data_IF_676769775867
#
_entry.id   IF_676769775867
#
_cell.length_a   1.000
_cell.length_b   1.000
_cell.length_c   1.000
_cell.angle_alpha   90.00
_cell.angle_beta   90.00
_cell.angle_gamma   90.00
#
_symmetry.space_group_name_H-M   'P 1'
#
loop_
_entity.id
_entity.type
_entity.pdbx_description
1 polymer ?
#
# COMPACT_ATOMS: atom_id res chain seq x y z
N UNK A 1 -29.97 68.88 -43.59
CA UNK A 1 -31.35 68.41 -42.89
C UNK A 1 -31.81 66.39 -42.13
N UNK A 2 -30.67 65.91 -43.78
CA UNK A 2 -30.79 64.53 -43.38
C UNK A 2 -29.95 63.47 -42.57
N UNK A 3 -28.86 64.33 -41.85
CA UNK A 3 -28.07 63.99 -41.02
C UNK A 3 -28.56 63.97 -39.39
N UNK A 4 -29.25 64.66 -39.23
CA UNK A 4 -29.63 64.85 -37.69
C UNK A 4 -30.95 63.41 -37.33
N UNK A 5 -31.32 62.89 -38.26
CA UNK A 5 -32.57 61.97 -38.29
C UNK A 5 -32.12 60.63 -38.17
N UNK A 6 -30.99 59.96 -38.43
CA UNK A 6 -30.38 58.99 -38.55
C UNK A 6 -30.08 58.80 -36.86
N UNK A 7 -29.05 60.05 -36.50
CA UNK A 7 -28.59 59.73 -35.42
C UNK A 7 -29.84 59.27 -33.73
N UNK A 8 -31.28 59.90 -34.15
CA UNK A 8 -31.87 59.25 -33.29
C UNK A 8 -32.20 57.92 -33.75
N UNK A 9 -32.10 56.96 -34.41
CA UNK A 9 -32.52 55.26 -34.65
C UNK A 9 -31.60 54.40 -34.03
N UNK A 10 -30.16 55.35 -33.68
CA UNK A 10 -29.05 54.52 -32.87
C UNK A 10 -28.97 54.91 -31.01
N UNK A 11 -29.86 54.82 -31.04
CA UNK A 11 -30.43 55.54 -29.21
C UNK A 11 -30.98 53.75 -29.27
N UNK A 12 -30.05 52.80 -28.94
CA UNK A 12 -30.74 51.19 -27.90
C UNK A 12 -30.92 52.25 -26.94
N UNK A 13 -32.33 51.83 -27.08
CA UNK A 13 -33.62 51.88 -25.75
C UNK A 13 -32.80 50.84 -24.43
N UNK A 14 -31.62 51.62 -23.44
CA UNK A 14 -31.29 50.87 -22.29
C UNK A 14 -32.42 51.63 -21.39
N UNK A 15 -33.12 50.06 -21.45
CA UNK A 15 -34.53 49.67 -20.32
C UNK A 15 -33.29 48.97 -19.30
N UNK A 16 -32.84 49.35 -19.09
CA UNK A 16 -31.42 49.20 -17.53
C UNK A 16 -32.66 48.67 -16.52
N UNK A 17 -32.39 47.27 -16.11
CA UNK A 17 -32.70 46.18 -15.20
C UNK A 17 -33.43 46.98 -14.09
N UNK A 18 -33.31 48.09 -13.75
CA UNK A 18 -33.32 49.15 -12.72
C UNK A 18 -35.27 49.80 -12.66
N UNK A 19 -35.32 50.32 -14.40
CA UNK A 19 -36.91 50.20 -15.10
C UNK A 19 -37.92 49.62 -14.78
N UNK A 20 -37.44 47.84 -15.00
CA UNK A 20 -38.72 46.97 -14.65
C UNK A 20 -38.46 47.13 -12.93
N UNK A 21 -38.11 46.97 -12.50
CA UNK A 21 -38.43 47.35 -10.57
C UNK A 21 -39.09 48.59 -10.51
N UNK A 22 -38.61 49.71 -11.24
CA UNK A 22 -39.85 51.00 -10.59
C UNK A 22 -40.91 50.71 -11.25
N UNK A 23 -41.10 49.75 -12.72
CA UNK A 23 -42.48 49.81 -12.99
C UNK A 23 -43.46 48.63 -12.14
N UNK A 24 -43.11 47.70 -11.46
CA UNK A 24 -43.35 46.77 -11.01
C UNK A 24 -43.84 47.48 -9.53
N UNK A 25 -42.68 47.73 -8.62
CA UNK A 25 -42.95 48.58 -7.52
C UNK A 25 -44.58 50.07 -7.67
N UNK A 26 -44.50 50.46 -8.51
CA UNK A 26 -45.91 51.38 -9.07
C UNK A 26 -46.91 50.72 -9.01
N UNK A 27 -47.40 49.44 -9.26
CA UNK A 27 -48.04 48.56 -9.55
C UNK A 27 -48.34 47.98 -8.09
N UNK A 28 -47.31 47.67 -7.77
CA UNK A 28 -47.38 46.87 -6.52
C UNK A 28 -48.01 47.87 -5.36
N UNK A 29 -47.44 49.38 -5.33
CA UNK A 29 -48.19 50.14 -4.56
C UNK A 29 -49.41 50.47 -5.17
N UNK A 30 -49.89 50.14 -5.86
CA UNK A 30 -51.19 50.48 -6.30
C UNK A 30 -52.27 49.12 -6.11
N UNK A 31 -51.36 48.20 -5.22
CA UNK A 31 -52.04 47.09 -4.44
C UNK A 31 -52.16 45.98 -5.80
N UNK A 32 -51.68 46.15 -6.78
CA UNK A 32 -51.35 44.93 -7.85
C UNK A 32 -50.99 43.44 -7.00
N UNK A 33 -51.84 42.44 -6.84
CA UNK A 33 -50.97 41.21 -6.49
C UNK A 33 -49.67 40.82 -7.48
N UNK A 34 -50.07 40.40 -8.48
CA UNK A 34 -48.58 39.89 -9.48
C UNK A 34 -48.06 40.89 -9.27
N UNK A 35 -47.77 41.95 -9.44
CA UNK A 35 -47.15 43.22 -9.59
C UNK A 35 -46.19 43.09 -7.99
N UNK A 36 -47.00 42.59 -6.72
CA UNK A 36 -46.49 42.43 -4.82
C UNK A 36 -45.71 40.69 -5.54
N UNK A 37 -45.80 39.89 -6.22
CA UNK A 37 -45.27 38.91 -5.84
C UNK A 37 -44.20 38.86 -6.76
N UNK A 38 -44.14 40.05 -7.95
CA UNK A 38 -42.94 39.95 -9.04
C UNK A 38 -41.72 40.98 -7.96
N UNK A 39 -42.23 41.98 -7.18
CA UNK A 39 -41.20 42.41 -6.41
C UNK A 39 -40.62 41.75 -5.50
N UNK A 40 -41.92 40.59 -4.53
CA UNK A 40 -41.32 39.96 -3.90
C UNK A 40 -39.92 38.92 -4.31
N UNK A 41 -39.93 38.67 -5.74
CA UNK A 41 -39.33 37.47 -6.29
C UNK A 41 -38.32 38.64 -6.58
N UNK A 42 -37.87 39.83 -7.01
CA UNK A 42 -36.65 40.91 -7.33
C UNK A 42 -36.01 41.03 -6.25
N UNK A 43 -36.44 40.96 -4.41
CA UNK A 43 -35.83 41.67 -3.57
C UNK A 43 -35.70 40.14 -3.11
N UNK A 44 -35.96 39.04 -3.39
CA UNK A 44 -35.84 37.35 -2.86
C UNK A 44 -34.17 37.07 -3.78
N UNK A 45 -33.77 37.36 -5.38
CA UNK A 45 -33.19 36.89 -6.17
C UNK A 45 -32.21 38.24 -6.62
N UNK A 46 -31.98 39.53 -6.04
CA UNK A 46 -31.60 41.32 -6.15
C UNK A 46 -31.65 41.54 -7.75
N UNK A 47 -32.51 40.86 -7.83
CA UNK A 47 -32.85 41.27 -9.60
C UNK A 47 -33.36 42.67 -9.40
N UNK A 48 -32.33 43.59 -10.00
CA UNK A 48 -32.59 45.48 -10.38
C UNK A 48 -33.04 45.50 -8.98
N UNK A 49 -32.84 44.95 -7.70
CA UNK A 49 -32.43 45.66 -6.58
C UNK A 49 -31.73 45.11 -5.77
N UNK A 50 -31.66 45.55 -4.52
CA UNK A 50 -30.29 44.48 -3.66
C UNK A 50 -31.11 43.38 -2.87
N UNK A 51 -30.57 42.16 -2.50
CA UNK A 51 -31.78 40.99 -2.13
C UNK A 51 -31.72 41.78 -0.89
N UNK A 52 -33.27 41.12 -0.29
CA UNK A 52 -33.39 41.51 0.78
C UNK A 52 -34.47 40.80 1.15
N UNK A 53 -34.56 39.64 1.96
CA UNK A 53 -35.41 38.21 2.10
C UNK A 53 -36.91 39.56 3.18
N UNK A 54 -36.27 39.88 3.71
CA UNK A 54 -37.60 40.16 4.78
C UNK A 54 -38.44 41.32 4.00
N UNK A 55 -37.74 42.30 3.09
CA UNK A 55 -38.79 42.85 2.13
C UNK A 55 -39.52 41.61 1.28
N UNK A 56 -38.78 40.80 0.63
CA UNK A 56 -39.35 39.78 -0.31
C UNK A 56 -40.52 39.17 0.59
N UNK A 57 -40.24 38.70 1.99
CA UNK A 57 -41.60 37.90 2.43
C UNK A 57 -42.70 38.78 2.51
N UNK A 58 -42.66 40.08 2.96
CA UNK A 58 -43.44 41.54 3.22
C UNK A 58 -44.33 41.48 2.08
N UNK A 59 -43.80 41.59 1.00
CA UNK A 59 -44.43 41.73 -0.48
C UNK A 59 -45.04 39.90 -0.77
N UNK A 60 -44.69 39.48 -0.82
CA UNK A 60 -44.86 37.88 -0.88
C UNK A 60 -45.98 37.55 -0.29
N UNK A 61 -46.72 38.07 1.11
CA UNK A 61 -47.67 38.34 2.18
C UNK A 61 -48.49 39.01 1.62
N UNK A 62 -47.87 40.28 0.95
CA UNK A 62 -49.32 41.06 0.84
C UNK A 62 -50.13 40.76 -0.59
N UNK A 63 -49.11 40.32 -1.46
CA UNK A 63 -49.73 39.28 -2.83
C UNK A 63 -50.49 38.17 -2.06
N UNK A 64 -49.98 37.44 -1.02
CA UNK A 64 -50.74 36.50 -0.46
C UNK A 64 -52.48 36.43 0.25
N UNK A 65 -52.14 37.02 0.94
CA UNK A 65 -53.46 38.08 1.30
C UNK A 65 -54.44 38.88 0.75
N UNK A 66 -54.36 38.75 -0.59
CA UNK A 66 -55.19 39.40 -1.57
C UNK A 66 -55.94 37.81 -2.68
N UNK A 67 -54.72 36.39 -1.74
CA UNK A 67 -55.48 35.07 -3.03
C UNK A 67 -54.67 35.15 -4.14
N UNK A 68 -53.33 35.21 -4.07
CA UNK A 68 -52.17 35.28 -4.78
C UNK A 68 -52.13 33.72 -4.61
N UNK A 69 -52.62 32.54 -5.61
CA UNK A 69 -51.91 31.56 -5.08
C UNK A 69 -50.44 31.10 -5.12
N UNK A 70 -49.89 31.81 -6.15
CA UNK A 70 -48.21 31.29 -6.08
C UNK A 70 -47.70 31.83 -4.93
N UNK A 71 -47.94 32.75 -4.31
CA UNK A 71 -47.60 33.38 -3.32
C UNK A 71 -47.71 32.84 -1.97
N UNK A 72 -48.64 32.38 -2.10
CA UNK A 72 -49.29 30.88 -1.02
C UNK A 72 -48.81 30.16 -0.76
N UNK A 73 -48.11 29.65 -2.41
CA UNK A 73 -47.48 28.47 -2.26
C UNK A 73 -46.07 28.42 -1.57
N UNK A 74 -45.47 29.84 -2.17
CA UNK A 74 -43.91 30.22 -2.01
C UNK A 74 -43.84 30.31 -0.25
N UNK A 75 -44.93 31.20 0.27
CA UNK A 75 -44.95 31.39 1.65
C UNK A 75 -44.66 29.85 2.53
N UNK A 76 -46.01 29.25 2.28
CA UNK A 76 -45.96 27.50 2.49
C UNK A 76 -44.61 26.81 2.50
N UNK A 77 -43.94 27.16 1.28
CA UNK A 77 -42.72 26.02 1.18
C UNK A 77 -41.54 26.93 1.92
N UNK A 78 -41.70 28.25 2.11
CA UNK A 78 -40.77 28.74 3.16
C UNK A 78 -40.89 28.77 4.44
N UNK A 79 -42.24 28.33 5.15
CA UNK A 79 -42.68 27.43 6.33
C UNK A 79 -42.00 26.52 6.58
N UNK A 80 -42.38 25.84 5.98
CA UNK A 80 -41.79 24.19 5.72
C UNK A 80 -40.36 24.26 5.76
N UNK A 81 -39.83 24.58 5.16
CA UNK A 81 -38.04 24.65 5.43
C UNK A 81 -37.94 25.27 5.94
N UNK A 82 -38.51 26.27 6.79
CA UNK A 82 -37.72 26.46 8.40
C UNK A 82 -38.51 26.30 9.86
N UNK A 83 -39.51 25.36 9.41
CA UNK A 83 -40.41 24.52 10.55
C UNK A 83 -40.58 23.33 10.47
N UNK A 84 -40.38 22.81 9.14
CA UNK A 84 -40.50 21.60 8.83
C UNK A 84 -42.28 21.38 8.55
N UNK A 85 -42.55 20.50 8.69
CA UNK A 85 -44.09 19.70 8.37
C UNK A 85 -45.01 19.83 9.49
N UNK A 86 -45.63 20.54 9.98
CA UNK A 86 -46.51 20.94 11.84
C UNK A 86 -48.02 20.44 11.18
N UNK A 87 -48.81 20.38 12.47
CA UNK A 87 -50.28 20.96 12.26
C UNK A 87 -50.86 21.66 11.61
N UNK A 88 -50.07 22.97 12.00
CA UNK A 88 -50.66 23.91 11.38
C UNK A 88 -50.53 23.83 10.15
N UNK A 89 -49.42 23.66 9.08
CA UNK A 89 -49.27 23.92 7.96
C UNK A 89 -49.57 22.11 7.10
N UNK A 90 -49.74 21.49 7.30
CA UNK A 90 -50.34 20.54 6.89
C UNK A 90 -51.19 20.15 5.83
N UNK A 91 -51.99 21.00 6.46
CA UNK A 91 -53.13 21.23 5.55
C UNK A 91 -53.27 21.96 4.41
N UNK A 92 -52.36 22.82 4.37
CA UNK A 92 -52.08 23.96 2.95
C UNK A 92 -50.86 22.95 2.29
N UNK A 93 -50.51 22.22 2.60
CA UNK A 93 -49.17 20.71 2.32
C UNK A 93 -50.36 20.22 1.35
N UNK A 94 -51.36 19.47 2.01
CA UNK A 94 -51.86 18.74 1.34
C UNK A 94 -52.99 19.02 0.07
N UNK A 95 -53.28 20.18 0.31
CA UNK A 95 -53.81 21.08 -0.60
C UNK A 95 -53.26 21.79 -1.97
N UNK A 96 -51.99 22.40 -1.44
CA UNK A 96 -50.75 22.63 -2.34
C UNK A 96 -50.81 20.80 -3.24
N UNK A 97 -50.73 19.71 -2.85
CA UNK A 97 -50.59 18.71 -3.48
C UNK A 97 -51.75 18.04 -4.54
N UNK A 98 -53.05 18.49 -3.48
CA UNK A 98 -54.22 18.48 -4.83
C UNK A 98 -54.53 18.99 -5.93
N UNK A 99 -53.71 20.57 -5.35
CA UNK A 99 -53.62 21.65 -6.88
C UNK A 99 -52.76 20.90 -7.95
N UNK A 100 -51.51 20.52 -7.22
CA UNK A 100 -50.55 20.03 -8.14
C UNK A 100 -51.30 18.66 -8.74
N UNK A 101 -51.92 17.77 -8.54
CA UNK A 101 -52.15 16.98 -8.88
C UNK A 101 -53.56 17.17 -10.17
N UNK A 102 -54.19 17.98 -9.99
CA UNK A 102 -55.12 18.83 -10.29
C UNK A 102 -54.73 19.62 -12.03
N UNK A 103 -53.40 19.48 -11.92
CA UNK A 103 -52.79 20.12 -12.95
C UNK A 103 -52.22 21.50 -12.76
N UNK A 104 -52.14 22.22 -11.25
CA UNK A 104 -52.04 23.61 -11.62
C UNK A 104 -50.25 23.68 -12.04
N UNK A 105 -49.61 24.57 -13.09
CA UNK A 105 -48.45 24.11 -13.02
C UNK A 105 -47.60 25.24 -11.82
N UNK A 106 -47.99 26.15 -11.33
CA UNK A 106 -47.53 26.39 -10.44
C UNK A 106 -46.98 25.65 -8.83
N UNK A 107 -47.91 25.17 -8.34
CA UNK A 107 -48.71 24.19 -7.08
C UNK A 107 -47.38 22.10 -7.80
N UNK A 108 -47.19 22.25 -9.37
CA UNK A 108 -46.63 21.09 -9.43
C UNK A 108 -45.14 21.70 -9.72
N UNK A 109 -44.79 22.93 -9.88
CA UNK A 109 -43.08 23.69 -9.40
C UNK A 109 -42.90 23.64 -7.92
N UNK A 110 -43.51 24.08 -7.49
CA UNK A 110 -43.33 23.49 -5.80
C UNK A 110 -43.49 22.54 -5.34
N UNK A 111 -43.96 21.79 -5.47
CA UNK A 111 -43.90 19.99 -5.08
C UNK A 111 -43.03 19.40 -5.97
N UNK A 112 -42.09 20.04 -7.13
CA UNK A 112 -41.16 19.34 -7.55
C UNK A 112 -39.56 19.65 -7.38
N UNK A 113 -40.22 21.64 -6.52
CA UNK A 113 -39.17 21.95 -5.87
C UNK A 113 -39.19 21.43 -3.77
N UNK A 114 -39.81 20.93 -3.33
CA UNK A 114 -40.16 20.27 -2.56
C UNK A 114 -39.33 19.07 -2.64
N UNK A 115 -39.51 18.36 -3.33
CA UNK A 115 -38.60 17.05 -3.83
C UNK A 115 -37.06 16.75 -3.79
N UNK A 116 -37.11 18.00 -4.48
CA UNK A 116 -35.50 18.30 -5.38
C UNK A 116 -35.08 18.53 -3.49
N UNK A 117 -35.04 19.36 -2.96
CA UNK A 117 -34.79 20.19 -1.89
C UNK A 117 -35.16 19.15 -0.36
N UNK A 118 -35.71 18.50 -0.41
CA UNK A 118 -36.32 17.44 0.59
C UNK A 118 -36.72 18.26 1.47
N UNK A 119 -37.66 19.02 1.72
CA UNK A 119 -38.53 20.32 2.39
C UNK A 119 -39.77 19.50 2.25
N UNK A 120 -40.51 19.66 3.52
CA UNK A 120 -41.38 18.85 4.02
C UNK A 120 -41.81 17.06 3.36
N UNK A 121 -40.88 16.87 2.17
CA UNK A 121 -40.79 15.15 2.34
C UNK A 121 -39.27 14.99 1.97
N UNK A 122 -38.69 12.98 2.18
CA UNK A 122 -37.57 12.98 2.09
C UNK A 122 -37.21 13.59 0.63
N UNK A 123 -35.93 14.27 0.51
CA UNK A 123 -35.42 14.36 -1.30
C UNK A 123 -35.42 12.95 -2.13
N UNK A 124 -35.83 13.52 -2.81
CA UNK A 124 -36.08 12.17 -4.53
C UNK A 124 -36.06 12.85 -5.62
N UNK A 125 -34.88 12.91 -6.73
CA UNK A 125 -35.02 13.64 -7.37
C UNK A 125 -35.33 12.99 -8.63
N UNK A 126 -36.13 11.57 -8.45
CA UNK A 126 -36.74 11.25 -9.86
C UNK A 126 -38.07 11.97 -9.82
N UNK A 127 -39.13 11.94 -8.46
CA UNK A 127 -40.09 12.75 -8.04
C UNK A 127 -40.30 13.87 -8.57
N UNK A 128 -38.79 14.99 -8.01
CA UNK A 128 -38.56 16.23 -8.50
C UNK A 128 -38.98 16.54 -9.77
N UNK A 129 -37.77 15.52 -10.49
CA UNK A 129 -38.02 15.45 -12.00
C UNK A 129 -39.20 15.37 -13.02
N UNK A 130 -40.26 14.58 -12.59
CA UNK A 130 -41.43 14.44 -12.66
C UNK A 130 -42.71 15.66 -12.30
N UNK A 131 -42.81 16.12 -11.69
CA UNK A 131 -43.68 17.45 -10.85
C UNK A 131 -42.77 18.43 -12.10
N UNK A 132 -41.66 18.82 -11.90
CA UNK A 132 -40.49 20.21 -12.67
C UNK A 132 -40.95 19.91 -14.33
N UNK A 133 -40.83 18.92 -14.71
CA UNK A 133 -41.00 18.60 -16.22
C UNK A 133 -42.18 19.01 -16.37
N UNK A 134 -43.87 18.24 -15.84
CA UNK A 134 -44.50 18.75 -15.77
C UNK A 134 -44.92 20.47 -16.04
N UNK A 135 -44.57 20.73 -15.19
CA UNK A 135 -44.99 22.67 -14.32
C UNK A 135 -43.95 22.98 -15.87
N UNK A 136 -42.76 22.66 -16.41
CA UNK A 136 -42.14 23.01 -17.38
C UNK A 136 -42.51 23.15 -18.45
N UNK A 137 -43.32 21.81 -19.00
CA UNK A 137 -44.44 21.71 -20.32
C UNK A 137 -45.30 22.54 -20.44
N UNK A 138 -46.45 23.19 -19.85
CA UNK A 138 -46.96 24.08 -19.55
C UNK A 138 -46.04 25.67 -20.14
N UNK A 139 -44.65 25.84 -19.28
CA UNK A 139 -44.15 27.55 -19.48
C UNK A 139 -43.74 28.13 -18.48
N UNK A 140 -43.78 26.97 -17.29
CA UNK A 140 -43.03 27.38 -15.69
C UNK A 140 -41.54 27.59 -15.95
N UNK A 141 -40.96 28.39 -16.28
CA UNK A 141 -39.44 28.60 -16.69
C UNK A 141 -38.62 28.48 -15.49
N UNK A 142 -38.65 28.64 -14.09
CA UNK A 142 -38.56 28.45 -13.15
C UNK A 142 -38.18 26.60 -13.10
N UNK A 143 -38.99 26.18 -13.23
CA UNK A 143 -39.33 24.64 -13.01
C UNK A 143 -38.35 23.89 -14.31
N UNK A 144 -38.29 24.79 -15.53
CA UNK A 144 -37.11 24.22 -16.41
C UNK A 144 -35.53 24.42 -15.95
N UNK A 145 -35.62 25.46 -15.23
CA UNK A 145 -34.64 26.11 -14.81
C UNK A 145 -33.69 24.81 -13.26
N UNK A 146 -34.78 24.68 -12.46
CA UNK A 146 -34.70 23.86 -11.28
C UNK A 146 -34.49 22.37 -11.81
N UNK A 147 -35.87 22.10 -12.52
CA UNK A 147 -35.07 20.28 -13.46
C UNK A 147 -33.47 20.12 -13.94
N UNK A 148 -33.28 21.18 -14.34
CA UNK A 148 -31.36 21.02 -14.89
C UNK A 148 -30.86 20.97 -13.63
N UNK A 149 -31.12 21.58 -12.29
CA UNK A 149 -30.32 21.96 -11.45
C UNK A 149 -30.49 20.47 -10.66
N UNK A 150 -31.80 19.67 -10.72
CA UNK A 150 -31.80 18.42 -10.62
C UNK A 150 -30.98 17.30 -10.98
N UNK A 151 -31.18 16.95 -12.48
CA UNK A 151 -30.04 16.61 -13.12
C UNK A 151 -28.82 16.44 -12.81
N UNK A 152 -28.34 17.61 -12.95
CA UNK A 152 -27.10 17.86 -12.64
C UNK A 152 -26.75 17.43 -11.15
N UNK A 153 -26.99 17.67 -10.51
CA UNK A 153 -26.87 17.45 -8.95
C UNK A 153 -27.07 15.86 -8.88
N UNK A 154 -28.12 14.93 -9.69
CA UNK A 154 -27.93 13.47 -9.51
C UNK A 154 -26.56 12.77 -10.45
N UNK A 155 -26.37 13.40 -11.48
CA UNK A 155 -25.27 13.24 -11.97
C UNK A 155 -24.28 13.62 -10.91
N UNK A 156 -23.51 14.52 -10.60
CA UNK A 156 -22.74 15.00 -9.24
C UNK A 156 -22.15 13.93 -8.72
N UNK A 157 -23.60 13.41 -7.71
CA UNK A 157 -23.61 12.70 -6.81
C UNK A 157 -23.70 11.06 -6.96
N UNK A 158 -23.62 10.76 -8.39
CA UNK A 158 -23.55 9.22 -8.89
C UNK A 158 -22.26 9.54 -9.30
N UNK A 159 -21.11 10.46 -9.88
CA UNK A 159 -20.07 10.70 -9.98
C UNK A 159 -19.18 10.50 -8.94
N UNK A 160 -19.41 11.03 -8.05
CA UNK A 160 -18.67 11.53 -6.76
C UNK A 160 -19.08 10.05 -5.71
N UNK A 161 -20.28 9.51 -5.99
CA UNK A 161 -19.98 7.59 -5.79
C UNK A 161 -18.92 6.76 -6.26
N UNK A 162 -18.87 7.19 -7.82
CA UNK A 162 -18.20 6.13 -8.02
C UNK A 162 -16.58 6.71 -7.82
N UNK A 163 -16.61 7.63 -7.93
CA UNK A 163 -14.98 8.52 -7.02
C UNK A 163 -14.55 7.51 -5.83
N UNK A 164 -15.74 7.50 -5.21
CA UNK A 164 -15.47 7.25 -3.42
C UNK A 164 -15.19 5.92 -3.55
N UNK A 165 -15.98 5.11 -4.78
CA UNK A 165 -15.96 3.46 -4.95
C UNK A 165 -14.60 3.24 -5.08
N UNK A 166 -14.09 3.87 -6.62
CA UNK A 166 -12.47 3.70 -7.09
C UNK A 166 -11.31 4.30 -5.92
N UNK A 167 -11.50 5.14 -5.40
CA UNK A 167 -10.87 5.45 -3.60
C UNK A 167 -10.37 4.27 -3.09
N UNK A 168 -12.03 3.42 -2.68
CA UNK A 168 -11.93 2.46 -1.73
C UNK A 168 -10.91 1.29 -2.36
N UNK A 169 -11.10 0.75 -3.66
CA UNK A 169 -10.60 0.17 -4.48
C UNK A 169 -8.76 0.26 -4.75
N UNK A 170 -8.37 1.60 -4.95
CA UNK A 170 -7.01 2.00 -4.61
C UNK A 170 -6.61 2.00 -3.26
N UNK A 171 -7.34 2.35 -2.60
CA UNK A 171 -6.53 1.81 -1.29
C UNK A 171 -6.66 0.06 -1.26
N UNK A 172 -7.48 -0.32 -1.26
CA UNK A 172 -7.81 -1.32 -0.77
C UNK A 172 -6.09 -2.35 -1.83
N UNK A 173 -6.36 -2.02 -2.78
CA UNK A 173 -5.00 -2.34 -4.26
C UNK A 173 -3.85 -2.04 -3.05
N UNK A 174 -3.26 -1.05 -2.75
CA UNK A 174 -2.33 -0.40 -2.38
C UNK A 174 -2.07 -0.91 -1.16
N UNK A 175 -2.69 -1.24 0.05
CA UNK A 175 -2.90 -1.62 1.07
C UNK A 175 -2.02 -3.62 0.74
N UNK A 176 -3.14 -4.11 -0.21
CA UNK A 176 -2.63 -5.81 -0.54
C UNK A 176 -1.54 -5.43 -1.15
N UNK A 177 -0.71 -4.57 -1.70
CA UNK A 177 0.51 -4.61 -2.64
C UNK A 177 1.77 -4.03 -1.37
N UNK A 178 2.08 -2.74 -0.66
CA UNK A 178 2.42 -2.61 0.98
C UNK A 178 2.32 -4.16 1.47
N UNK A 179 1.48 -5.25 1.51
CA UNK A 179 1.43 -6.58 2.58
C UNK A 179 2.22 -7.54 1.65
N UNK A 180 2.00 -7.37 0.40
CA UNK A 180 2.45 -8.30 -1.05
C UNK A 180 4.47 -7.85 -0.87
N UNK A 181 4.74 -6.67 -0.59
CA UNK A 181 6.32 -6.38 -0.53
C UNK A 181 6.69 -6.38 1.06
N UNK A 182 6.08 -5.94 1.72
CA UNK A 182 6.99 -6.52 3.38
C UNK A 182 6.79 -8.00 3.55
N UNK A 183 6.17 -8.53 3.06
CA UNK A 183 6.35 -10.39 2.64
C UNK A 183 7.28 -11.00 2.26
N UNK A 184 7.67 -10.02 0.80
CA UNK A 184 8.53 -10.30 -0.41
C UNK A 184 9.77 -9.77 0.67
N UNK A 185 9.78 -8.77 1.50
CA UNK A 185 10.89 -7.97 2.02
C UNK A 185 11.76 -9.19 3.27
N UNK A 186 10.50 -9.72 4.02
CA UNK A 186 10.70 -10.30 5.34
C UNK A 186 11.36 -12.42 4.67
N UNK A 187 10.85 -12.46 3.38
CA UNK A 187 11.05 -13.33 2.83
C UNK A 187 12.81 -13.47 2.51
N UNK A 188 12.80 -12.28 1.44
CA UNK A 188 14.30 -11.99 1.46
C UNK A 188 15.51 -11.81 2.70
N UNK A 189 15.19 -11.33 3.88
CA UNK A 189 15.49 -11.03 5.56
C UNK A 189 15.89 -12.98 5.50
N UNK A 190 14.93 -13.56 5.35
CA UNK A 190 15.50 -15.00 6.21
C UNK A 190 16.21 -15.52 5.16
N UNK A 191 15.84 -15.44 3.74
CA UNK A 191 16.84 -16.40 3.04
C UNK A 191 18.37 -15.89 3.22
N UNK A 192 18.63 -14.16 3.30
CA UNK A 192 19.96 -13.25 3.47
C UNK A 192 20.20 -14.25 4.91
N UNK A 193 19.78 -14.63 5.97
CA UNK A 193 20.06 -14.97 7.03
C UNK A 193 20.45 -16.56 6.84
N UNK A 194 19.49 -17.18 5.97
CA UNK A 194 20.09 -18.77 6.44
C UNK A 194 21.16 -19.02 5.27
N UNK A 195 21.44 -18.53 4.64
CA UNK A 195 22.99 -17.86 3.21
C UNK A 195 23.60 -17.74 4.02
N UNK A 196 23.80 -16.57 5.31
CA UNK A 196 24.46 -15.89 5.78
C UNK A 196 25.07 -17.87 7.54
N UNK A 197 24.09 -18.42 7.84
CA UNK A 197 24.41 -19.03 8.99
C UNK A 197 24.74 -20.21 7.65
N UNK A 198 24.71 -20.13 6.47
CA UNK A 198 24.96 -21.63 5.82
C UNK A 198 26.50 -21.59 5.78
N UNK A 199 26.81 -19.93 5.43
CA UNK A 199 28.36 -19.85 5.23
C UNK A 199 28.75 -19.65 6.20
N UNK A 200 28.47 -19.45 7.87
CA UNK A 200 29.46 -19.34 8.50
C UNK A 200 29.79 -20.71 9.10
N UNK A 201 28.75 -21.91 8.91
CA UNK A 201 29.13 -23.49 8.82
C UNK A 201 29.88 -23.86 8.21
N UNK A 202 30.17 -23.79 6.94
CA UNK A 202 31.32 -23.67 5.47
C UNK A 202 32.06 -23.18 6.23
N UNK A 203 32.28 -22.39 6.91
CA UNK A 203 33.67 -22.06 6.66
C UNK A 203 34.28 -22.26 8.54
N UNK A 204 33.48 -22.87 9.55
CA UNK A 204 33.85 -23.15 10.70
C UNK A 204 34.51 -24.94 10.37
N UNK A 205 33.50 -25.30 9.17
CA UNK A 205 33.76 -26.69 8.97
C UNK A 205 35.35 -27.24 8.31
N UNK A 206 35.58 -25.81 7.50
CA UNK A 206 36.77 -25.50 6.92
C UNK A 206 37.78 -25.18 7.45
N UNK A 207 37.56 -24.69 8.79
CA UNK A 207 38.34 -24.15 9.77
C UNK A 207 38.32 -25.91 10.56
N UNK A 208 38.03 -26.32 10.33
CA UNK A 208 37.74 -27.71 11.22
C UNK A 208 38.38 -28.91 10.66
N UNK A 209 38.40 -28.83 9.07
CA UNK A 209 39.15 -30.18 8.53
C UNK A 209 40.47 -29.16 8.24
N UNK A 210 40.61 -27.83 7.91
CA UNK A 210 42.08 -27.80 8.27
C UNK A 210 42.88 -28.01 9.10
N UNK A 211 42.04 -27.65 10.49
CA UNK A 211 42.68 -28.40 11.60
C UNK A 211 42.82 -29.76 12.02
N UNK A 212 42.03 -30.80 11.56
CA UNK A 212 42.07 -31.78 11.36
C UNK A 212 43.39 -32.05 10.31
N UNK A 213 43.46 -31.57 9.02
CA UNK A 213 44.50 -32.25 8.21
C UNK A 213 45.87 -31.82 8.98
N UNK A 214 46.27 -30.60 9.53
CA UNK A 214 47.40 -30.29 10.39
C UNK A 214 47.91 -31.88 11.15
N UNK A 215 46.54 -31.65 12.00
CA UNK A 215 46.71 -32.39 13.00
C UNK A 215 47.29 -33.87 12.59
N UNK A 216 46.77 -34.31 11.86
CA UNK A 216 47.25 -35.57 10.92
C UNK A 216 48.42 -35.89 10.14
N UNK A 217 48.39 -34.64 9.76
CA UNK A 217 49.84 -34.61 9.21
C UNK A 217 51.08 -34.66 10.51
N UNK A 218 51.05 -33.99 11.82
CA UNK A 218 51.87 -33.75 12.62
C UNK A 218 51.91 -35.16 13.10
N UNK A 219 51.17 -35.59 13.17
CA UNK A 219 50.64 -37.22 13.92
C UNK A 219 51.73 -37.88 13.11
N UNK A 220 51.22 -37.88 11.22
CA UNK A 220 52.40 -38.91 10.55
C UNK A 220 53.59 -38.35 10.64
N UNK A 221 53.99 -37.17 10.40
CA UNK A 221 55.82 -36.82 10.96
C UNK A 221 56.01 -37.25 11.97
N UNK A 222 55.48 -37.67 13.21
CA UNK A 222 56.19 -37.57 14.88
C UNK A 222 56.11 -39.39 14.83
N UNK A 223 55.12 -40.20 13.60
CA UNK A 223 55.63 -41.59 13.67
C UNK A 223 56.67 -42.15 12.72
N UNK A 224 56.63 -41.28 11.44
CA UNK A 224 57.62 -41.50 10.99
C UNK A 224 58.88 -41.06 11.42
N UNK A 225 59.36 -40.10 12.26
CA UNK A 225 60.73 -40.06 13.20
C UNK A 225 60.38 -40.94 13.72
N UNK A 226 59.31 -41.65 14.83
CA UNK A 226 59.38 -42.57 15.94
C UNK A 226 59.94 -44.15 15.07
N UNK A 227 59.13 -44.46 13.86
CA UNK A 227 59.82 -45.06 12.99
C UNK A 227 61.21 -45.45 12.71
N UNK A 228 62.08 -44.03 12.36
CA UNK A 228 63.34 -43.94 12.25
C UNK A 228 63.99 -43.97 13.01
N UNK A 229 63.52 -43.79 14.21
CA UNK A 229 64.38 -44.11 15.57
C UNK A 229 64.57 -45.23 15.96
N UNK A 230 63.51 -45.93 15.88
CA UNK A 230 63.35 -47.51 16.30
C UNK A 230 63.76 -48.46 15.25
N UNK A 231 63.79 -48.20 14.06
CA UNK A 231 64.94 -48.45 12.58
C UNK A 231 66.11 -48.42 12.88
N UNK A 232 66.90 -47.31 13.25
CA UNK A 232 68.07 -47.14 13.75
C UNK A 232 68.55 -47.80 15.11
N UNK A 233 67.58 -47.83 15.86
CA UNK A 233 67.83 -48.69 16.99
C UNK A 233 68.02 -50.25 16.58
N UNK A 234 67.16 -50.64 16.05
CA UNK A 234 67.36 -51.95 15.50
C UNK A 234 68.25 -52.38 14.80
N UNK A 235 69.00 -51.27 13.83
CA UNK A 235 70.31 -51.43 13.17
C UNK A 235 71.09 -51.46 14.09
N UNK A 236 71.20 -50.39 14.80
CA UNK A 236 72.36 -50.76 15.96
C UNK A 236 72.74 -51.81 16.69
N UNK A 237 71.45 -51.96 17.44
CA UNK A 237 71.55 -53.81 17.72
C UNK A 237 71.78 -54.54 16.91
N UNK A 238 71.48 -54.24 15.71
CA UNK A 238 71.94 -55.93 14.63
C UNK A 238 73.43 -55.87 14.41
N UNK A 239 73.66 -54.49 14.28
CA UNK A 239 75.49 -53.98 14.06
C UNK A 239 76.54 -54.41 14.97
N UNK A 240 75.68 -54.17 16.55
CA UNK A 240 76.64 -54.40 17.86
C UNK A 240 76.55 -55.97 18.05
N UNK A 241 75.39 -56.95 17.31
CA UNK A 241 75.29 -58.46 17.70
C UNK A 241 76.53 -58.90 16.57
N UNK A 242 76.54 -58.37 15.05
CA UNK A 242 77.09 -58.54 14.12
C UNK A 242 78.84 -58.61 14.72
N UNK A 243 79.13 -57.59 15.38
CA UNK A 243 80.52 -57.04 15.66
C UNK A 243 80.50 -58.16 16.96
N UNK A 244 79.64 -58.87 17.83
CA UNK A 244 80.12 -59.81 19.10
C UNK A 244 80.41 -61.49 18.14
N UNK A 245 79.84 -61.18 16.95
CA UNK A 245 79.76 -62.89 16.21
C UNK A 245 81.07 -62.71 15.96
N UNK A 246 81.04 -61.76 15.57
CA UNK A 246 83.02 -61.45 14.36
C UNK A 246 83.74 -61.79 15.76
N UNK A 247 83.86 -61.29 16.42
CA UNK A 247 84.70 -61.33 17.85
C UNK A 247 84.54 -62.48 18.43
N UNK A 248 83.71 -63.28 18.98
CA UNK A 248 83.61 -64.53 19.14
C UNK A 248 84.29 -65.72 17.88
N UNK A 249 84.23 -65.42 16.24
CA UNK A 249 84.40 -66.20 15.56
C UNK A 249 85.88 -66.19 15.54
N UNK A 250 86.63 -64.89 15.79
CA UNK A 250 87.38 -64.49 16.01
C UNK A 250 88.44 -65.07 17.22
N UNK A 251 87.87 -65.04 18.27
CA UNK A 251 88.29 -66.09 19.86
C UNK A 251 88.37 -67.41 19.08
N UNK A 252 87.29 -68.04 18.80
CA UNK A 252 87.10 -69.57 17.83
C UNK A 252 88.58 -69.75 16.87
N UNK A 253 88.57 -68.93 16.10
CA UNK A 253 90.18 -68.70 14.90
C UNK A 253 91.53 -68.97 16.10
N UNK A 254 91.61 -67.73 16.65
CA UNK A 254 92.93 -68.04 17.66
C UNK A 254 92.71 -69.22 18.44
N UNK A 255 91.70 -69.53 18.60
CA UNK A 255 91.61 -71.25 19.88
C UNK A 255 92.02 -72.48 18.66
N UNK A 256 91.72 -72.06 17.40
CA UNK A 256 91.80 -73.26 16.78
C UNK A 256 92.77 -73.54 15.93
N UNK A 257 93.78 -72.03 15.85
CA UNK A 257 95.04 -71.36 15.03
C UNK A 257 96.34 -71.83 16.72
N UNK A 258 95.68 -71.78 17.72
CA UNK A 258 96.11 -72.53 19.14
C UNK A 258 96.16 -73.89 19.39
N UNK A 259 95.58 -74.61 19.07
CA UNK A 259 94.85 -76.08 18.92
C UNK A 259 95.79 -76.53 17.59
N UNK A 260 96.01 -75.48 16.48
CA UNK A 260 96.81 -76.23 15.15
C UNK A 260 98.64 -76.08 15.33
N UNK A 261 98.86 -74.77 16.24
CA UNK A 261 99.98 -74.99 17.01
C UNK A 261 100.37 -75.73 18.41
N UNK A 262 99.41 -76.05 18.85
CA UNK A 262 99.84 -77.55 19.69
C UNK A 262 100.01 -79.06 19.14
N UNK A 263 98.96 -78.84 17.92
CA UNK A 263 99.28 -80.27 16.83
C UNK A 263 100.52 -80.56 16.37
N UNK A 264 100.96 -79.20 15.58
CA UNK A 264 102.04 -79.22 14.88
C UNK A 264 103.51 -79.07 15.95
N UNK A 265 103.62 -79.21 17.28
CA UNK A 265 104.10 -79.35 18.18
C UNK A 265 103.95 -80.79 18.96
N UNK A 266 103.03 -81.51 18.72
CA UNK A 266 103.09 -83.01 18.70
C UNK A 266 102.82 -84.28 17.73
N UNK A 267 103.52 -83.61 16.45
CA UNK A 267 103.83 -84.36 15.09
C UNK A 267 104.87 -84.42 14.94
N UNK A 268 106.03 -84.30 15.92
CA UNK A 268 107.68 -84.59 15.42
C UNK A 268 108.19 -85.51 16.61
N UNK A 269 107.85 -86.49 16.33
CA UNK A 269 108.52 -87.54 17.36
C UNK A 269 109.85 -87.79 17.32
N UNK A 270 111.01 -87.05 17.19
CA UNK A 270 112.33 -86.90 16.94
C UNK A 270 113.24 -85.57 17.38
N UNK A 271 112.66 -84.63 18.27
CA UNK A 271 113.68 -83.35 18.97
C UNK A 271 113.25 -83.58 19.95
N UNK A 272 114.22 -84.32 21.21
CA UNK A 272 114.14 -84.23 22.68
C UNK A 272 114.44 -85.30 23.53
N UNK A 273 115.92 -86.20 23.46
CA UNK A 273 116.39 -86.18 24.20
C UNK A 273 117.46 -86.94 23.66
N UNK A 274 119.17 -86.85 23.53
CA UNK A 274 119.83 -87.59 23.98
C UNK A 274 120.23 -88.74 24.65
N UNK A 275 120.91 -89.80 23.62
CA UNK A 275 122.37 -90.79 23.74
C UNK A 275 122.36 -91.12 25.24
N UNK A 276 121.82 -92.26 25.76
CA UNK A 276 122.73 -93.40 26.22
C UNK A 276 121.25 -94.29 26.59
N UNK A 277 121.23 -95.47 25.90
CA UNK A 277 121.18 -97.03 26.72
C UNK A 277 120.95 -97.53 25.91
N UNK A 278 121.45 -98.40 25.05
CA UNK A 278 121.44 -99.72 23.76
C UNK A 278 120.74 -100.67 24.50
N UNK A 279 120.22 -101.51 23.93
CA UNK A 279 120.07 -102.51 23.81
C UNK A 279 118.41 -103.46 23.71
N UNK A 280 118.03 -103.72 22.37
CA UNK A 280 117.05 -104.50 22.21
C UNK A 280 115.37 -104.12 21.97
N UNK A 281 115.34 -104.47 20.42
CA UNK A 281 113.20 -104.35 20.60
C UNK A 281 112.61 -103.23 20.48
N UNK A 282 112.17 -103.14 19.65
CA UNK A 282 110.89 -103.90 18.60
C UNK A 282 110.75 -102.95 16.99
#
# INVERSE_FOLDING_TARGET
>A
MLMLLTLLLSMPTLLHADGLFDFQMKLAQKGNAEAQFKVGEMYETGFGVKEDRAEAESWITKAAGQGHETAGFKLLFWDIEKNGVTDANKGELDELRAKAKGGNAQAQYYVGKMYSRGVGEKRNSAKALEWLNKAALVGVLEAERESTMVRENQQRWAMEKKRQEEKKRAEMRAKKEKERLAKQEQQRKLQAQKEAEAKARADEMAKQNKAATAAREKANKQAAEKARKEQLLAQQQAEAKRREAEKQALIKKRETEQKKRKAQFESDPCSGKSARFLSTCK
#
